data_IF_661580682424
#
_entry.id   IF_661580682424
#
_cell.length_a   1.000
_cell.length_b   1.000
_cell.length_c   1.000
_cell.angle_alpha   90.00
_cell.angle_beta   90.00
_cell.angle_gamma   90.00
#
_symmetry.space_group_name_H-M   'P 1'
#
loop_
_entity.id
_entity.type
_entity.pdbx_description
1 polymer ?
#
# COMPACT_ATOMS: atom_id res chain seq x y z
N UNK A 1 -7.91 22.10 59.22
CA UNK A 1 -8.50 22.86 58.35
C UNK A 1 -7.10 23.06 57.51
N UNK A 2 -7.50 22.50 56.31
CA UNK A 2 -6.92 23.01 54.90
C UNK A 2 -6.97 24.43 54.99
N UNK A 3 -6.31 25.26 54.26
CA UNK A 3 -6.10 26.21 54.07
C UNK A 3 -7.16 26.75 52.50
N UNK A 4 -8.05 27.12 52.56
CA UNK A 4 -8.90 27.38 51.22
C UNK A 4 -7.95 27.87 49.88
N UNK A 5 -7.74 27.24 48.99
CA UNK A 5 -6.56 27.50 48.02
C UNK A 5 -7.64 29.36 47.45
N UNK A 6 -6.26 30.18 47.44
CA UNK A 6 -6.89 31.42 46.90
C UNK A 6 -7.60 31.28 45.54
N UNK A 7 -8.70 31.87 45.63
CA UNK A 7 -8.99 32.03 44.44
C UNK A 7 -8.80 32.71 43.42
N UNK A 8 -8.00 32.58 42.10
CA UNK A 8 -7.39 32.92 41.55
C UNK A 8 -8.18 34.28 40.65
N UNK A 9 -8.15 35.29 40.47
CA UNK A 9 -8.97 36.30 39.56
C UNK A 9 -9.27 35.44 38.25
N UNK A 10 -10.90 35.26 37.67
CA UNK A 10 -11.09 34.89 36.61
C UNK A 10 -10.12 35.34 35.38
N UNK A 11 -9.53 34.62 34.74
CA UNK A 11 -8.95 35.21 33.50
C UNK A 11 -9.72 36.18 32.51
N UNK A 12 -9.45 36.71 32.14
CA UNK A 12 -10.06 38.13 30.88
C UNK A 12 -9.30 37.22 29.91
N UNK A 13 -10.21 36.31 29.13
CA UNK A 13 -9.96 35.69 27.85
C UNK A 13 -11.22 35.64 26.60
N UNK A 14 -10.97 36.64 25.95
CA UNK A 14 -12.21 36.80 25.07
C UNK A 14 -12.14 35.20 23.96
N UNK A 15 -11.46 34.51 23.60
CA UNK A 15 -11.60 33.36 23.32
C UNK A 15 -10.30 32.17 24.01
N UNK A 16 -11.66 31.31 23.87
CA UNK A 16 -11.20 29.87 24.99
C UNK A 16 -11.70 28.26 23.36
N UNK A 17 -10.40 28.35 23.34
CA UNK A 17 -10.68 26.87 22.46
C UNK A 17 -11.32 25.72 22.95
N UNK A 18 -10.71 25.31 24.37
CA UNK A 18 -11.60 24.44 25.18
C UNK A 18 -12.59 24.23 25.26
N UNK A 19 -13.63 25.13 24.90
CA UNK A 19 -14.90 25.27 24.54
C UNK A 19 -16.02 24.54 23.98
N UNK A 20 -14.87 24.08 22.81
CA UNK A 20 -15.06 22.97 21.98
C UNK A 20 -14.89 21.85 21.99
N UNK A 21 -13.83 21.62 22.79
CA UNK A 21 -13.47 20.31 23.30
C UNK A 21 -14.49 19.82 24.58
N UNK A 22 -15.38 20.44 25.43
CA UNK A 22 -16.33 20.49 26.46
C UNK A 22 -16.80 19.02 26.16
N UNK A 23 -17.38 18.75 25.20
CA UNK A 23 -18.49 17.63 24.97
C UNK A 23 -17.95 16.37 24.37
N UNK A 24 -18.36 15.40 24.00
CA UNK A 24 -18.20 14.37 22.68
C UNK A 24 -18.81 14.68 21.44
N UNK A 25 -20.25 15.25 21.71
CA UNK A 25 -20.99 15.87 21.23
C UNK A 25 -20.15 16.70 20.10
N UNK A 26 -19.79 17.80 20.90
CA UNK A 26 -19.55 19.18 20.17
C UNK A 26 -17.88 18.77 19.83
N UNK A 27 -17.63 18.34 20.31
CA UNK A 27 -16.35 17.41 19.27
C UNK A 27 -16.52 17.04 17.66
N UNK A 28 -17.62 15.97 18.11
CA UNK A 28 -18.43 15.39 16.73
C UNK A 28 -18.80 16.65 15.94
N UNK A 29 -19.03 17.80 16.13
CA UNK A 29 -19.57 18.51 15.47
C UNK A 29 -18.70 19.66 14.87
N UNK A 30 -17.60 20.00 15.17
CA UNK A 30 -16.41 20.52 14.62
C UNK A 30 -15.19 19.51 13.87
N UNK A 31 -15.64 18.30 14.10
CA UNK A 31 -14.62 17.20 13.20
C UNK A 31 -14.63 17.46 12.13
N UNK A 32 -13.91 17.73 11.56
CA UNK A 32 -13.40 18.38 9.86
C UNK A 32 -12.64 16.80 9.15
N UNK A 33 -12.30 16.07 9.98
CA UNK A 33 -11.91 14.54 8.84
C UNK A 33 -12.41 13.57 9.58
N UNK A 34 -13.09 12.53 8.64
CA UNK A 34 -14.07 11.51 9.41
C UNK A 34 -12.72 10.13 8.30
N UNK A 35 -13.28 8.99 9.08
CA UNK A 35 -12.85 7.88 8.55
C UNK A 35 -13.84 6.80 8.39
N UNK A 36 -13.69 5.82 7.00
CA UNK A 36 -14.98 4.73 6.49
C UNK A 36 -14.01 3.49 6.44
N UNK A 37 -15.10 2.77 5.65
CA UNK A 37 -14.09 1.47 5.74
C UNK A 37 -14.01 1.39 4.36
N UNK A 38 -14.64 2.50 3.41
CA UNK A 38 -14.79 2.74 2.06
C UNK A 38 -13.13 3.61 1.97
N UNK A 39 -12.70 4.05 3.00
CA UNK A 39 -11.49 4.62 2.49
C UNK A 39 -10.16 3.63 2.33
N UNK A 40 -10.39 2.02 2.70
CA UNK A 40 -9.59 1.25 3.11
C UNK A 40 -9.30 0.12 2.02
N UNK A 41 -7.71 0.08 1.21
CA UNK A 41 -7.47 -0.82 0.60
C UNK A 41 -6.78 -2.04 1.16
N UNK A 42 -7.26 -3.32 0.89
CA UNK A 42 -6.85 -4.52 2.02
C UNK A 42 -5.59 -5.11 1.31
N UNK A 43 -4.44 -4.57 1.68
CA UNK A 43 -3.83 -5.76 1.58
C UNK A 43 -3.41 -7.36 1.61
N UNK A 44 -3.56 -8.22 0.23
CA UNK A 44 -3.39 -9.58 0.44
C UNK A 44 -2.39 -10.16 0.12
N UNK A 45 -1.61 -10.98 0.35
CA UNK A 45 -0.98 -12.15 0.26
C UNK A 45 -1.30 -13.61 -0.40
N UNK A 46 -0.86 -13.51 -1.48
CA UNK A 46 -1.65 -15.08 -2.25
C UNK A 46 -0.79 -16.09 -2.43
N UNK A 47 -0.52 -17.60 -2.57
CA UNK A 47 0.69 -18.48 -2.90
C UNK A 47 -0.37 -19.96 -3.14
N UNK A 48 0.70 -20.48 -4.00
CA UNK A 48 0.27 -22.09 -4.60
C UNK A 48 -0.37 -22.73 -3.69
N UNK A 49 -0.34 -22.55 -3.08
CA UNK A 49 -0.28 -23.88 -1.59
C UNK A 49 -1.82 -24.20 -1.42
N UNK A 50 -2.43 -25.33 -0.74
CA UNK A 50 -4.09 -25.56 -0.70
C UNK A 50 -4.83 -25.30 0.76
N UNK A 51 -3.56 -24.46 1.58
CA UNK A 51 -3.93 -24.18 2.66
C UNK A 51 -3.02 -22.64 3.35
N UNK A 52 -4.06 -21.84 3.82
CA UNK A 52 -3.69 -20.74 4.23
C UNK A 52 -2.13 -20.99 5.00
N UNK A 53 -1.19 -19.92 5.05
CA UNK A 53 -0.05 -20.28 5.94
C UNK A 53 0.01 -18.39 6.61
N UNK A 54 0.07 -18.57 7.56
CA UNK A 54 0.67 -17.39 8.93
C UNK A 54 1.92 -16.56 8.27
N UNK A 55 1.78 -15.38 8.42
CA UNK A 55 3.20 -14.71 8.38
C UNK A 55 3.57 -13.96 9.68
N UNK A 56 5.04 -14.98 10.01
CA UNK A 56 5.14 -14.57 11.26
C UNK A 56 5.80 -13.05 11.90
N UNK A 57 6.44 -13.08 11.10
CA UNK A 57 6.73 -11.23 11.26
C UNK A 57 5.50 -10.19 11.12
N UNK A 58 4.25 -10.55 10.81
CA UNK A 58 2.73 -9.82 10.73
C UNK A 58 1.51 -10.15 11.17
N UNK A 59 1.97 -10.44 12.73
CA UNK A 59 0.56 -11.51 13.10
C UNK A 59 -0.76 -11.23 13.17
N UNK A 60 -1.79 -12.11 12.55
CA UNK A 60 -2.53 -11.81 12.11
C UNK A 60 -2.98 -11.81 10.32
N UNK A 61 -2.08 -11.52 9.94
CA UNK A 61 -1.84 -11.59 8.20
C UNK A 61 -1.40 -12.74 7.88
N UNK A 62 -1.97 -13.57 6.75
CA UNK A 62 -1.63 -14.84 6.46
C UNK A 62 -1.32 -14.73 5.01
N UNK A 63 -0.59 -15.56 4.05
CA UNK A 63 -0.63 -15.89 2.75
C UNK A 63 -2.00 -16.81 2.30
N UNK A 64 -2.82 -16.17 1.53
CA UNK A 64 -3.64 -16.96 1.15
C UNK A 64 -3.39 -18.31 0.34
N UNK A 65 -4.47 -18.91 0.61
CA UNK A 65 -4.66 -20.39 -0.71
C UNK A 65 -5.63 -19.56 -1.60
N UNK A 66 -5.86 -19.80 -2.94
CA UNK A 66 -7.20 -19.42 -3.62
C UNK A 66 -8.48 -19.38 -2.70
N UNK A 67 -8.52 -20.44 -2.47
CA UNK A 67 -10.50 -20.39 -1.89
C UNK A 67 -10.15 -19.46 -0.37
N UNK A 68 -8.94 -19.63 -0.02
CA UNK A 68 -8.64 -18.63 1.77
C UNK A 68 -9.22 -17.41 1.37
N UNK A 69 -8.47 -17.09 0.01
CA UNK A 69 -8.63 -15.52 -0.13
C UNK A 69 -9.90 -15.09 -1.00
N UNK A 70 -11.00 -16.44 -1.59
CA UNK A 70 -11.95 -15.86 -1.54
C UNK A 70 -13.00 -15.61 -0.52
N UNK A 71 -12.49 -16.50 0.57
CA UNK A 71 -13.44 -16.34 1.73
C UNK A 71 -13.28 -15.21 2.59
N UNK A 72 -11.81 -14.21 2.62
CA UNK A 72 -11.22 -13.24 3.34
C UNK A 72 -11.96 -11.89 2.29
N UNK A 73 -11.86 -12.20 1.01
CA UNK A 73 -12.55 -11.05 0.39
C UNK A 73 -13.76 -10.61 0.66
N UNK A 74 -14.87 -12.03 0.69
CA UNK A 74 -15.85 -11.92 0.97
C UNK A 74 -16.10 -11.36 2.49
N UNK A 75 -15.48 -11.40 3.48
CA UNK A 75 -15.53 -11.24 5.23
C UNK A 75 -14.90 -9.35 4.89
N UNK A 76 -14.13 -9.40 4.08
CA UNK A 76 -13.64 -7.64 3.74
C UNK A 76 -14.86 -7.31 3.18
N UNK A 77 -15.81 -7.75 1.97
CA UNK A 77 -16.76 -6.81 1.42
C UNK A 77 -18.31 -6.76 2.55
N UNK A 78 -18.31 -7.76 3.57
CA UNK A 78 -19.38 -7.51 4.41
C UNK A 78 -18.50 -6.56 5.80
N UNK A 79 -17.55 -6.60 5.65
CA UNK A 79 -17.08 -4.85 6.34
C UNK A 79 -17.34 -3.55 5.68
N UNK A 80 -17.87 -3.88 4.67
CA UNK A 80 -17.62 -2.30 3.66
C UNK A 80 -16.40 -2.45 2.84
N UNK A 81 -15.39 -2.73 3.34
CA UNK A 81 -14.01 -2.46 2.21
C UNK A 81 -14.67 -2.46 0.75
N UNK A 82 -13.90 -1.96 -0.36
CA UNK A 82 -14.76 -2.16 -1.41
C UNK A 82 -13.33 -2.07 -2.31
N UNK A 83 -11.87 -2.29 -2.06
CA UNK A 83 -10.91 -2.48 -2.11
C UNK A 83 -9.81 -3.66 -1.98
N UNK A 84 -9.14 -4.15 -2.22
CA UNK A 84 -8.37 -5.20 -2.19
C UNK A 84 -6.78 -5.16 -3.52
N UNK A 85 -5.37 -5.42 -2.99
CA UNK A 85 -4.47 -5.46 -3.49
C UNK A 85 -3.71 -6.46 -2.81
N UNK A 86 -3.45 -7.29 -4.50
CA UNK A 86 -2.83 -8.82 -4.39
C UNK A 86 -1.32 -8.92 -4.50
N UNK A 87 -0.56 -9.43 -3.73
CA UNK A 87 0.74 -9.68 -3.59
C UNK A 87 1.20 -10.87 -4.00
N UNK A 88 1.63 -11.54 -5.01
CA UNK A 88 2.16 -12.82 -4.53
C UNK A 88 3.34 -13.52 -3.92
N UNK A 89 3.38 -14.49 -3.33
CA UNK A 89 4.17 -15.21 -3.10
C UNK A 89 4.31 -16.33 -4.05
N UNK A 90 5.38 -16.27 -5.13
CA UNK A 90 5.86 -16.92 -6.40
C UNK A 90 7.06 -17.96 -5.71
N UNK A 91 6.31 -20.14 -6.00
CA UNK A 91 7.18 -20.86 -5.85
C UNK A 91 9.01 -20.32 -6.63
N UNK A 92 9.66 -20.63 -5.67
CA UNK A 92 11.51 -20.86 -6.08
C UNK A 92 11.23 -20.93 -7.59
N UNK A 93 10.65 -22.02 -7.71
CA UNK A 93 11.40 -22.51 -9.26
C UNK A 93 10.87 -21.84 -10.27
N UNK A 94 9.59 -20.98 -10.01
CA UNK A 94 9.18 -20.07 -11.09
C UNK A 94 9.93 -18.86 -11.56
N UNK A 95 10.69 -18.37 -10.18
CA UNK A 95 11.48 -17.36 -10.51
C UNK A 95 12.42 -17.29 -11.36
N UNK A 96 12.62 -16.21 -12.21
CA UNK A 96 14.26 -16.20 -13.07
C UNK A 96 14.53 -15.01 -13.13
N UNK A 97 16.05 -15.14 -13.87
CA UNK A 97 16.55 -13.83 -13.78
C UNK A 97 15.41 -12.60 -14.63
N UNK A 98 15.37 -12.82 -15.26
CA UNK A 98 14.20 -11.81 -16.21
C UNK A 98 12.83 -11.35 -15.68
N UNK A 99 12.58 -12.66 -14.34
CA UNK A 99 11.23 -12.71 -13.79
C UNK A 99 9.79 -12.95 -14.70
N UNK A 100 9.85 -13.74 -15.86
CA UNK A 100 8.74 -13.85 -17.17
C UNK A 100 7.67 -14.23 -16.77
N UNK A 101 7.65 -15.09 -15.34
CA UNK A 101 6.13 -15.34 -14.48
C UNK A 101 5.23 -14.37 -14.27
N UNK A 102 5.79 -13.29 -14.28
CA UNK A 102 5.08 -11.88 -14.48
C UNK A 102 3.81 -11.52 -15.05
N UNK A 103 4.30 -11.97 -16.36
CA UNK A 103 3.38 -11.84 -17.50
C UNK A 103 2.68 -13.09 -17.91
N UNK A 104 2.67 -14.36 -17.14
CA UNK A 104 2.49 -15.71 -17.29
C UNK A 104 0.71 -15.31 -16.72
N UNK A 105 -0.44 -15.03 -18.28
CA UNK A 105 -1.95 -15.02 -18.28
C UNK A 105 -2.55 -16.68 -17.77
N UNK A 106 -1.79 -17.69 -16.66
CA UNK A 106 -1.84 -18.85 -16.46
C UNK A 106 -1.45 -19.00 -14.97
N UNK A 107 -0.68 -17.42 -14.63
CA UNK A 107 0.18 -17.53 -13.35
C UNK A 107 -1.14 -17.58 -11.92
N UNK A 108 -0.34 -17.00 -10.85
CA UNK A 108 -1.19 -17.27 -9.50
C UNK A 108 -2.20 -15.98 -9.47
N UNK A 109 -1.46 -14.65 -10.12
CA UNK A 109 -2.35 -13.68 -9.74
C UNK A 109 -3.56 -13.56 -10.68
N UNK A 110 -2.95 -13.70 -12.11
CA UNK A 110 -4.09 -13.89 -13.23
C UNK A 110 -5.46 -14.85 -12.91
N UNK A 111 -5.18 -15.76 -12.36
CA UNK A 111 -6.05 -17.15 -11.52
C UNK A 111 -6.66 -16.61 -10.60
N UNK A 112 -5.59 -15.92 -9.78
CA UNK A 112 -6.41 -15.20 -8.59
C UNK A 112 -7.90 -13.81 -9.16
N UNK A 113 -7.30 -13.22 -9.65
CA UNK A 113 -8.12 -12.22 -9.82
C UNK A 113 -9.66 -13.09 -10.50
N UNK A 114 -9.60 -13.85 -11.64
CA UNK A 114 -10.81 -14.15 -12.69
C UNK A 114 -11.51 -14.78 -11.52
N UNK A 115 -10.83 -15.57 -10.52
CA UNK A 115 -11.61 -16.36 -8.85
C UNK A 115 -12.46 -15.46 -8.64
N UNK A 116 -11.72 -14.28 -7.90
CA UNK A 116 -12.52 -13.64 -7.42
C UNK A 116 -13.66 -12.20 -7.85
N UNK A 117 -13.18 -11.66 -9.06
CA UNK A 117 -14.04 -11.61 -10.35
C UNK A 117 -15.35 -12.20 -10.45
N UNK A 118 -15.34 -13.60 -10.75
CA UNK A 118 -16.73 -14.64 -10.34
C UNK A 118 -17.36 -14.88 -9.25
N UNK A 119 -16.68 -14.42 -8.04
CA UNK A 119 -17.24 -14.82 -6.76
C UNK A 119 -17.65 -13.50 -6.20
N UNK A 120 -17.16 -12.31 -6.06
CA UNK A 120 -17.21 -11.38 -5.93
C UNK A 120 -17.25 -10.07 -7.14
N UNK A 121 -17.80 -9.88 -7.84
CA UNK A 121 -17.80 -8.98 -9.19
C UNK A 121 -18.11 -7.81 -8.93
N UNK A 122 -17.81 -7.27 -7.72
CA UNK A 122 -18.40 -6.19 -7.18
C UNK A 122 -16.88 -5.34 -6.31
N UNK A 123 -16.34 -6.12 -6.33
CA UNK A 123 -14.55 -6.02 -5.65
C UNK A 123 -14.13 -5.48 -6.51
N UNK A 124 -13.31 -4.01 -6.32
CA UNK A 124 -12.21 -3.64 -6.88
C UNK A 124 -10.92 -4.15 -6.49
N UNK A 125 -10.37 -4.79 -7.43
CA UNK A 125 -9.24 -5.25 -7.43
C UNK A 125 -7.79 -4.43 -8.14
N UNK A 126 -7.14 -4.21 -7.35
CA UNK A 126 -6.04 -3.73 -7.48
C UNK A 126 -5.39 -4.90 -7.54
N UNK A 127 -3.87 -4.78 -8.39
CA UNK A 127 -2.81 -5.46 -8.54
C UNK A 127 -1.36 -4.72 -8.51
N UNK A 128 -0.44 -5.47 -8.22
CA UNK A 128 1.00 -4.83 -7.76
C UNK A 128 1.78 -5.51 -9.24
N UNK A 129 2.27 -4.32 -9.71
CA UNK A 129 3.43 -4.38 -11.23
C UNK A 129 4.53 -3.78 -10.79
N UNK A 130 5.48 -5.32 -10.85
CA UNK A 130 6.84 -4.88 -10.30
C UNK A 130 7.46 -6.64 -10.40
N UNK A 131 9.04 -6.45 -10.42
CA UNK A 131 9.90 -8.19 -10.70
C UNK A 131 10.03 -8.31 -9.59
N UNK A 132 9.56 -8.09 -8.86
CA UNK A 132 10.87 -8.69 -6.97
C UNK A 132 10.16 -9.77 -6.63
N UNK A 133 8.52 -10.46 -6.88
CA UNK A 133 8.24 -11.54 -6.54
C UNK A 133 8.60 -12.81 -7.57
N UNK A 134 8.92 -12.20 -8.78
CA UNK A 134 8.91 -12.96 -9.80
C UNK A 134 10.57 -13.24 -10.10
N UNK A 135 11.43 -12.42 -9.47
CA UNK A 135 13.00 -12.14 -10.15
C UNK A 135 13.60 -13.11 -8.72
N UNK A 136 14.87 -13.88 -9.49
CA UNK A 136 15.58 -14.46 -8.18
C UNK A 136 16.55 -13.68 -7.51
N UNK A 137 16.56 -12.87 -7.98
CA UNK A 137 17.45 -11.82 -7.50
C UNK A 137 16.68 -10.67 -6.32
N UNK A 138 15.28 -11.08 -6.48
CA UNK A 138 14.59 -9.96 -5.55
C UNK A 138 14.31 -8.37 -5.66
N UNK A 139 14.57 -7.88 -6.90
CA UNK A 139 14.95 -6.64 -7.28
C UNK A 139 13.46 -6.12 -8.22
N UNK A 140 13.08 -5.44 -7.98
CA UNK A 140 11.62 -4.60 -8.66
C UNK A 140 12.08 -4.73 -10.37
N UNK A 141 13.25 -4.73 -10.94
CA UNK A 141 13.61 -4.60 -12.27
C UNK A 141 14.63 -5.75 -12.53
N UNK A 142 15.05 -5.87 -14.28
CA UNK A 142 16.20 -6.56 -14.16
C UNK A 142 17.05 -6.20 -13.58
N UNK A 143 17.75 -7.06 -13.67
CA UNK A 143 19.65 -6.83 -12.80
C UNK A 143 20.52 -7.20 -14.20
N UNK A 144 21.15 -6.37 -14.63
CA UNK A 144 22.41 -6.76 -15.97
C UNK A 144 23.36 -7.48 -15.32
N UNK A 145 24.36 -8.41 -16.45
CA UNK A 145 25.60 -8.87 -15.55
C UNK A 145 26.65 -8.01 -15.00
N UNK A 146 26.60 -6.87 -14.80
CA UNK A 146 27.35 -5.60 -13.91
C UNK A 146 26.65 -5.21 -12.61
N UNK A 147 25.61 -5.84 -12.51
CA UNK A 147 24.82 -5.60 -11.19
C UNK A 147 23.97 -4.23 -10.98
N UNK A 148 23.68 -3.78 -12.44
CA UNK A 148 23.30 -2.21 -12.68
C UNK A 148 21.19 -2.55 -12.77
N UNK A 149 20.49 -2.23 -11.92
CA UNK A 149 18.89 -2.31 -12.47
C UNK A 149 18.66 -1.51 -13.85
N UNK A 150 17.95 -2.07 -14.65
CA UNK A 150 17.75 -1.75 -16.07
C UNK A 150 16.61 -1.10 -16.51
N UNK A 151 16.51 -0.07 -16.64
CA UNK A 151 15.44 0.88 -16.51
C UNK A 151 14.15 0.14 -17.60
N UNK A 152 14.96 0.57 -18.69
CA UNK A 152 13.53 0.49 -20.24
C UNK A 152 13.26 -0.89 -20.55
N UNK A 153 13.93 -2.12 -20.33
CA UNK A 153 13.88 -3.37 -20.64
C UNK A 153 12.72 -3.95 -19.43
N UNK A 154 13.28 -3.46 -18.38
CA UNK A 154 11.81 -3.42 -17.30
C UNK A 154 11.24 -3.04 -17.10
N UNK A 155 10.81 -1.84 -17.62
CA UNK A 155 9.44 -0.86 -18.20
C UNK A 155 8.64 -1.93 -19.67
N UNK A 156 9.44 -2.28 -20.32
CA UNK A 156 9.14 -3.19 -21.52
C UNK A 156 8.17 -4.91 -20.88
N UNK A 157 8.99 -5.29 -19.52
CA UNK A 157 8.73 -6.25 -19.05
C UNK A 157 6.94 -5.92 -17.89
N UNK A 158 7.27 -4.80 -17.38
CA UNK A 158 6.17 -3.79 -16.60
C UNK A 158 5.04 -3.98 -17.45
N UNK A 159 4.72 -3.47 -18.81
CA UNK A 159 3.43 -3.46 -19.63
C UNK A 159 2.84 -4.71 -20.10
N UNK A 160 3.64 -5.78 -20.52
CA UNK A 160 2.93 -7.06 -20.33
C UNK A 160 2.65 -7.62 -19.09
N UNK A 161 3.16 -7.11 -17.56
CA UNK A 161 2.85 -7.81 -16.67
C UNK A 161 1.25 -6.68 -15.99
N UNK A 162 0.91 -5.78 -16.91
CA UNK A 162 -0.08 -4.82 -16.26
C UNK A 162 -1.25 -5.48 -17.70
N UNK A 163 -1.08 -5.23 -18.49
CA UNK A 163 -2.11 -6.28 -19.82
C UNK A 163 -2.84 -7.66 -19.42
N UNK A 164 -1.56 -8.90 -18.53
CA UNK A 164 -1.77 -9.76 -18.54
C UNK A 164 -2.65 -9.74 -17.38
N UNK A 165 -2.68 -8.57 -16.43
CA UNK A 165 -3.69 -8.21 -15.36
C UNK A 165 -4.88 -8.19 -15.78
N UNK A 166 -4.46 -6.95 -16.30
CA UNK A 166 -6.20 -6.08 -17.13
C UNK A 166 -7.14 -7.12 -17.98
N UNK A 167 -6.18 -8.00 -18.66
CA UNK A 167 -7.08 -9.61 -19.46
C UNK A 167 -7.93 -10.46 -18.60
N UNK A 168 -7.30 -10.65 -17.48
CA UNK A 168 -7.79 -11.37 -16.06
C UNK A 168 -8.99 -10.50 -15.57
N UNK A 169 -9.07 -9.56 -15.47
CA UNK A 169 -10.20 -8.44 -15.14
C UNK A 169 -9.80 -7.73 -13.43
N UNK A 170 -8.40 -7.18 -13.70
CA UNK A 170 -7.95 -6.15 -12.60
C UNK A 170 -8.66 -4.80 -12.99
N UNK A 171 -8.95 -3.88 -12.19
CA UNK A 171 -9.80 -2.92 -11.98
C UNK A 171 -8.30 -1.29 -11.93
N UNK A 172 -7.67 -1.89 -11.02
CA UNK A 172 -6.32 -1.07 -10.79
C UNK A 172 -5.28 -1.46 -11.06
N UNK A 173 -4.41 -0.90 -11.93
CA UNK A 173 -2.31 -1.49 -11.62
C UNK A 173 -2.07 -0.23 -11.10
N UNK A 174 -1.02 -1.25 -10.25
CA UNK A 174 -0.59 -0.39 -9.14
C UNK A 174 1.14 -0.37 -9.50
N UNK A 175 1.36 0.45 -10.07
CA UNK A 175 3.49 0.21 -10.69
C UNK A 175 4.08 0.95 -9.34
N UNK A 176 4.67 -0.30 -8.60
CA UNK A 176 5.53 -0.14 -7.64
C UNK A 176 7.13 -0.17 -7.45
N UNK A 177 7.15 -0.18 -8.85
CA UNK A 177 8.94 -1.04 -9.24
C UNK A 177 9.29 0.70 -9.11
N UNK A 178 9.46 1.81 -9.44
CA UNK A 178 10.63 3.34 -9.57
C UNK A 178 10.77 3.02 -10.63
N UNK A 179 10.78 2.69 -12.06
CA UNK A 179 11.36 2.92 -13.08
C UNK A 179 10.97 3.95 -13.77
N UNK A 180 11.51 5.20 -14.21
CA UNK A 180 11.24 6.06 -14.79
C UNK A 180 10.59 5.60 -16.14
N UNK A 181 9.64 6.65 -16.56
CA UNK A 181 8.47 6.65 -17.28
C UNK A 181 7.51 5.48 -17.54
N UNK A 182 7.58 4.80 -16.46
CA UNK A 182 6.85 3.36 -16.48
C UNK A 182 5.04 3.73 -16.34
N UNK A 183 4.57 4.93 -16.15
CA UNK A 183 3.28 4.65 -15.56
C UNK A 183 2.99 5.19 -17.10
N UNK A 184 3.69 6.70 -18.29
CA UNK A 184 2.97 6.42 -19.29
C UNK A 184 3.61 5.32 -20.42
N UNK A 185 4.16 4.32 -19.74
CA UNK A 185 4.37 3.16 -20.94
C UNK A 185 3.69 2.29 -20.63
N UNK A 186 2.69 2.12 -19.25
CA UNK A 186 2.05 1.17 -19.10
C UNK A 186 0.68 1.65 -19.45
N UNK A 187 0.19 2.83 -19.03
CA UNK A 187 -1.03 3.81 -19.95
C UNK A 187 -1.19 3.34 -21.65
N UNK A 188 -0.21 3.78 -22.03
CA UNK A 188 -0.21 3.40 -23.56
C UNK A 188 -0.36 1.88 -23.59
N UNK A 189 0.47 1.13 -23.44
CA UNK A 189 -0.01 -1.04 -23.57
C UNK A 189 -1.41 -0.91 -23.04
N UNK A 190 -1.92 -0.19 -22.03
CA UNK A 190 -3.09 -0.77 -21.41
C UNK A 190 -3.89 0.14 -23.04
N UNK A 191 -4.18 1.15 -22.92
CA UNK A 191 -5.00 1.44 -24.17
C UNK A 191 -5.28 0.73 -25.84
N UNK A 192 -4.00 0.65 -26.07
CA UNK A 192 -3.76 -0.34 -27.25
C UNK A 192 -4.34 -1.47 -27.50
N UNK A 193 -4.23 -2.24 -25.84
CA UNK A 193 -4.87 -3.38 -25.75
C UNK A 193 -6.71 -3.32 -25.02
N UNK A 194 -6.88 -1.81 -25.45
CA UNK A 194 -8.62 -2.26 -25.06
C UNK A 194 -8.78 -1.94 -23.99
N UNK A 195 -7.95 -1.29 -22.88
CA UNK A 195 -7.87 -1.36 -21.41
C UNK A 195 -7.97 -0.02 -21.07
N UNK A 196 -8.31 1.20 -21.70
CA UNK A 196 -8.76 2.04 -21.34
C UNK A 196 -9.38 2.37 -19.90
N UNK A 197 -10.41 1.26 -19.48
CA UNK A 197 -11.09 1.79 -18.44
C UNK A 197 -10.64 1.22 -17.33
N UNK A 198 -9.20 0.82 -17.05
CA UNK A 198 -8.65 0.09 -16.15
C UNK A 198 -7.95 0.97 -15.71
N UNK A 199 -7.89 1.56 -14.75
CA UNK A 199 -7.03 2.62 -13.31
C UNK A 199 -5.65 2.64 -12.92
N UNK A 200 -4.91 3.42 -13.12
CA UNK A 200 -3.24 3.58 -12.58
C UNK A 200 -3.09 3.96 -11.33
N UNK A 201 -2.87 3.47 -10.35
CA UNK A 201 -2.38 3.63 -8.85
C UNK A 201 -1.29 3.66 -8.62
N UNK A 202 -0.68 4.73 -8.96
CA UNK A 202 0.75 4.89 -8.84
C UNK A 202 1.76 5.11 -7.84
N UNK A 203 2.61 4.18 -7.51
CA UNK A 203 3.58 4.50 -6.28
C UNK A 203 4.25 5.39 -6.29
N UNK A 204 3.84 6.77 -6.50
CA UNK A 204 4.67 7.76 -7.07
C UNK A 204 5.44 8.20 -6.38
N UNK A 205 5.95 7.97 -4.18
CA UNK A 205 6.41 8.58 -3.95
C UNK A 205 6.62 7.16 -2.93
N UNK A 206 7.85 5.83 -3.25
CA UNK A 206 8.17 5.43 -2.68
C UNK A 206 9.97 5.27 -2.51
N UNK A 207 9.73 5.42 -1.02
CA UNK A 207 11.16 5.94 -0.23
C UNK A 207 11.85 4.33 -0.33
N UNK A 208 12.72 4.61 -0.40
CA UNK A 208 13.81 3.08 0.66
C UNK A 208 14.14 3.07 1.44
N UNK A 209 12.92 2.03 2.72
CA UNK A 209 12.80 2.53 3.71
C UNK A 209 13.55 1.14 4.51
N UNK A 210 13.53 1.35 5.87
CA UNK A 210 13.63 0.36 6.94
C UNK A 210 12.42 -0.20 7.30
N UNK A 211 11.23 0.28 6.79
CA UNK A 211 9.90 -0.39 7.29
C UNK A 211 9.27 -1.34 6.49
N UNK A 212 9.92 -2.00 5.44
CA UNK A 212 9.82 -3.25 4.46
C UNK A 212 9.71 -4.32 5.62
N UNK A 213 10.58 -4.51 6.40
CA UNK A 213 11.24 -5.96 6.78
C UNK A 213 9.91 -6.93 6.52
N UNK A 214 8.77 -6.82 6.97
CA UNK A 214 7.97 -7.97 7.23
C UNK A 214 7.43 -8.21 6.04
N UNK A 215 6.93 -6.98 5.00
CA UNK A 215 6.75 -7.33 3.84
C UNK A 215 7.59 -8.05 2.85
N UNK A 216 9.08 -8.22 3.12
CA UNK A 216 9.66 -8.83 2.39
C UNK A 216 10.25 -10.82 2.93
N UNK A 217 9.31 -11.07 4.18
CA UNK A 217 9.40 -12.15 4.67
C UNK A 217 8.17 -12.64 4.06
N UNK A 218 6.81 -12.04 3.79
CA UNK A 218 5.50 -12.47 3.21
C UNK A 218 5.89 -12.59 2.25
N UNK A 219 6.62 -12.27 1.02
CA UNK A 219 6.98 -12.78 -0.22
C UNK A 219 7.99 -13.50 -0.46
N UNK A 220 8.76 -13.28 -0.15
CA UNK A 220 10.17 -13.63 0.32
C UNK A 220 11.24 -13.36 -1.09
N UNK A 221 10.95 -12.11 -1.23
CA UNK A 221 11.18 -10.81 -2.12
C UNK A 221 12.38 -9.70 -1.44
N UNK A 222 13.25 -10.62 -0.17
CA UNK A 222 14.52 -9.91 -0.19
C UNK A 222 15.56 -9.74 -1.17
N UNK A 223 16.41 -8.73 -1.86
CA UNK A 223 17.77 -8.89 -2.30
C UNK A 223 18.29 -10.18 -2.09
N UNK A 224 18.76 -10.72 -2.98
CA UNK A 224 19.82 -12.39 -2.90
C UNK A 224 20.21 -12.12 -4.05
N UNK A 225 21.54 -12.32 -4.06
CA UNK A 225 22.33 -12.71 -5.45
C UNK A 225 22.49 -14.10 -5.27
N UNK A 226 22.32 -14.21 -6.95
CA UNK A 226 22.50 -15.60 -7.12
C UNK A 226 23.81 -15.87 -7.89
N UNK A 227 24.63 -17.05 -7.14
CA UNK A 227 25.76 -17.23 -7.50
C UNK A 227 26.66 -16.89 -8.88
N UNK A 228 27.46 -16.22 -8.19
CA UNK A 228 28.38 -15.21 -9.08
C UNK A 228 28.16 -14.11 -10.07
N UNK A 229 26.77 -13.43 -9.97
CA UNK A 229 26.56 -12.36 -10.28
C UNK A 229 26.26 -11.15 -9.42
N UNK A 230 26.84 -10.07 -9.34
CA UNK A 230 26.70 -8.66 -9.21
C UNK A 230 25.28 -8.51 -8.90
N UNK A 231 24.70 -7.89 -7.56
CA UNK A 231 23.40 -7.31 -7.74
C UNK A 231 23.47 -6.01 -6.85
N UNK A 232 22.80 -5.22 -6.76
CA UNK A 232 22.31 -4.33 -6.04
C UNK A 232 22.27 -4.53 -4.48
N UNK A 233 22.82 -3.84 -3.41
CA UNK A 233 22.89 -4.49 -2.02
C UNK A 233 21.54 -4.25 -1.28
N UNK A 234 20.87 -3.44 -2.05
CA UNK A 234 19.57 -2.51 -1.98
C UNK A 234 18.97 -1.75 -3.46
N UNK A 235 17.39 -1.64 -2.75
CA UNK A 235 16.41 -0.78 -3.18
C UNK A 235 16.93 0.92 -3.58
N UNK A 236 17.81 1.29 -3.19
CA UNK A 236 18.44 2.64 -3.25
C UNK A 236 18.73 3.05 -4.64
N UNK A 237 19.03 2.28 -5.73
CA UNK A 237 19.49 2.49 -6.94
C UNK A 237 18.27 3.27 -7.90
N UNK A 238 16.88 3.07 -7.13
CA UNK A 238 15.58 3.28 -7.78
C UNK A 238 14.68 3.62 -6.68
N UNK A 239 14.26 3.13 -5.40
CA UNK A 239 13.03 4.10 -4.73
C UNK A 239 14.20 5.02 -4.20
N UNK A 240 13.42 6.03 -3.66
CA UNK A 240 14.02 7.23 -3.19
C UNK A 240 14.58 7.67 -1.88
N UNK A 241 15.46 8.59 -1.68
CA UNK A 241 16.03 8.67 -0.50
C UNK A 241 15.44 9.16 0.73
N UNK A 242 15.06 8.66 1.64
CA UNK A 242 14.07 8.98 3.25
C UNK A 242 14.37 10.46 3.05
N UNK A 243 15.57 10.74 3.01
CA UNK A 243 16.03 12.07 3.13
C UNK A 243 15.80 13.61 2.41
N UNK A 244 15.08 12.91 1.61
CA UNK A 244 14.35 13.99 0.38
C UNK A 244 13.07 14.05 0.47
N UNK A 245 12.52 15.41 0.20
CA UNK A 245 11.32 15.45 -0.15
C UNK A 245 10.47 16.16 -1.44
N UNK A 246 11.79 17.02 -2.26
CA UNK A 246 11.45 17.76 -3.30
C UNK A 246 11.11 17.13 -4.71
N UNK A 247 11.81 15.78 -4.28
CA UNK A 247 11.60 14.45 -5.04
C UNK A 247 10.55 14.19 -5.17
N UNK A 248 9.59 13.76 -4.38
CA UNK A 248 8.66 13.28 -4.00
C UNK A 248 7.27 13.77 -5.08
N UNK A 249 7.63 15.21 -5.30
CA UNK A 249 6.91 16.36 -5.81
C UNK A 249 7.67 16.29 -7.54
N UNK A 250 8.39 15.64 -8.13
CA UNK A 250 9.09 15.85 -9.33
C UNK A 250 8.51 14.69 -9.96
N UNK A 251 8.47 13.55 -8.94
CA UNK A 251 7.88 12.03 -9.51
C UNK A 251 6.43 11.81 -9.36
N UNK A 252 5.97 13.04 -8.63
CA UNK A 252 4.22 13.49 -8.84
C UNK A 252 3.90 14.09 -10.22
N UNK A 253 4.61 14.91 -10.51
CA UNK A 253 4.14 15.67 -11.60
C UNK A 253 4.52 14.88 -12.39
N UNK A 254 5.70 14.37 -12.98
CA UNK A 254 5.85 12.96 -13.98
C UNK A 254 4.46 11.92 -13.77
N UNK A 255 4.86 11.20 -12.94
CA UNK A 255 3.45 10.03 -12.97
C UNK A 255 2.09 10.79 -13.31
N UNK A 256 1.83 12.04 -12.73
CA UNK A 256 0.49 12.91 -13.68
C UNK A 256 0.48 12.93 -14.63
N UNK A 257 1.69 13.46 -15.36
CA UNK A 257 1.94 14.28 -17.21
C UNK A 257 1.98 12.49 -17.73
N UNK A 258 2.00 11.71 -17.28
CA UNK A 258 2.35 10.12 -17.29
C UNK A 258 0.88 9.47 -18.06
N UNK A 259 -0.31 10.39 -17.16
CA UNK A 259 -1.12 9.37 -16.43
C UNK A 259 -1.45 8.42 -15.69
N UNK A 260 -1.12 8.83 -14.01
CA UNK A 260 -1.84 8.50 -13.04
C UNK A 260 -2.90 8.81 -12.84
N UNK A 261 -4.06 7.93 -12.30
CA UNK A 261 -5.90 8.57 -11.72
C UNK A 261 -5.37 8.62 -10.46
N UNK A 262 -4.29 7.58 -9.73
CA UNK A 262 -3.94 8.06 -8.34
C UNK A 262 -2.71 7.90 -8.16
N UNK A 263 -2.25 8.98 -6.87
CA UNK A 263 -1.04 8.95 -6.55
C UNK A 263 -1.03 8.19 -5.33
N UNK A 264 0.66 7.79 -4.83
CA UNK A 264 0.38 6.55 -3.80
C UNK A 264 1.61 7.72 -3.04
N UNK A 265 2.16 7.39 -1.43
CA UNK A 265 3.29 7.52 -0.60
C UNK A 265 3.15 6.49 -0.22
N UNK A 266 4.80 5.58 0.13
CA UNK A 266 5.03 5.00 0.32
C UNK A 266 6.36 4.79 1.25
N UNK A 267 6.49 4.52 2.44
CA UNK A 267 5.56 4.50 3.42
C UNK A 267 4.84 5.78 3.65
N UNK A 268 3.70 5.58 4.45
CA UNK A 268 2.63 6.64 4.89
C UNK A 268 2.72 7.26 6.37
N UNK A 269 2.81 6.62 7.21
CA UNK A 269 3.34 6.86 9.11
C UNK A 269 4.17 7.81 9.29
N UNK A 270 5.29 8.20 8.88
CA UNK A 270 6.87 8.41 8.56
C UNK A 270 6.88 9.27 7.60
N UNK A 271 5.65 9.85 6.80
CA UNK A 271 5.58 10.64 5.59
C UNK A 271 4.53 11.05 5.49
N UNK A 272 4.43 11.76 6.54
CA UNK A 272 2.55 12.47 6.70
C UNK A 272 2.69 14.03 5.99
N UNK A 273 4.30 14.49 5.89
CA UNK A 273 4.47 15.60 5.47
C UNK A 273 4.53 15.40 3.85
N UNK A 274 4.76 14.31 3.18
CA UNK A 274 5.11 14.30 1.68
C UNK A 274 3.48 14.06 0.98
N UNK A 275 2.74 13.39 1.97
CA UNK A 275 1.33 12.96 1.78
C UNK A 275 0.43 14.48 2.16
N UNK A 276 1.03 15.72 2.64
CA UNK A 276 0.55 16.77 2.73
C UNK A 276 0.69 17.45 1.51
N UNK A 277 1.84 17.44 1.39
CA UNK A 277 2.63 18.43 0.14
C UNK A 277 2.59 17.83 -1.37
N UNK A 278 1.75 16.86 -1.49
CA UNK A 278 0.83 16.07 -2.90
C UNK A 278 -0.07 16.57 -2.51
N UNK A 279 -1.02 16.55 -1.38
CA UNK A 279 -2.11 17.57 -1.54
C UNK A 279 -2.60 18.85 -1.83
N UNK A 280 -1.35 19.60 -1.90
CA UNK A 280 -1.09 20.83 -2.03
C UNK A 280 -1.08 21.20 -3.55
N UNK A 281 0.19 20.42 -4.20
CA UNK A 281 0.34 20.40 -5.39
C UNK A 281 -0.11 19.57 -6.66
N UNK A 282 -1.43 18.87 -6.22
CA UNK A 282 -2.32 17.80 -7.15
C UNK A 282 -3.93 17.82 -7.19
N UNK A 283 -4.57 17.85 -7.87
CA UNK A 283 -5.70 17.22 -7.62
C UNK A 283 -6.46 15.82 -7.90
N UNK A 284 -5.14 15.00 -7.99
CA UNK A 284 -5.16 13.77 -8.14
C UNK A 284 -5.91 13.39 -6.79
N UNK A 285 -6.35 12.41 -6.50
CA UNK A 285 -6.80 10.97 -5.35
C UNK A 285 -5.45 10.64 -4.86
N UNK A 286 -5.71 10.83 -3.48
CA UNK A 286 -4.08 10.76 -3.05
C UNK A 286 -4.75 9.04 -1.71
N UNK A 287 -3.29 8.15 -2.24
CA UNK A 287 -3.43 7.16 -1.37
C UNK A 287 -2.16 7.03 -0.40
N UNK A 288 -2.25 6.15 0.60
CA UNK A 288 -0.80 6.71 1.48
C UNK A 288 -1.03 4.87 2.34
N UNK A 289 -0.14 4.08 2.03
CA UNK A 289 0.53 2.82 2.46
C UNK A 289 1.07 2.72 4.37
N UNK A 290 0.18 2.40 4.67
CA UNK A 290 0.53 2.08 6.15
C UNK A 290 0.93 0.76 6.21
N UNK A 291 2.60 0.89 5.92
CA UNK A 291 3.21 -0.71 5.80
C UNK A 291 3.68 -1.46 6.41
N UNK A 292 4.36 -2.86 6.51
CA UNK A 292 4.42 -3.81 7.23
C UNK A 292 4.81 -3.29 8.56
N UNK A 293 5.77 -2.91 8.08
CA UNK A 293 6.50 -2.18 9.84
C UNK A 293 6.16 -1.49 10.78
N UNK A 294 5.25 -0.50 10.26
CA UNK A 294 4.33 0.32 10.95
C UNK A 294 3.03 -0.44 11.61
N UNK A 295 3.31 -1.93 10.83
CA UNK A 295 1.84 -2.44 11.69
C UNK A 295 2.21 -3.47 12.34
N UNK A 296 3.49 -3.96 11.96
CA UNK A 296 4.23 -4.81 13.02
C UNK A 296 4.35 -3.87 14.52
N UNK A 297 4.89 -3.06 14.51
CA UNK A 297 5.27 -2.09 15.54
C UNK A 297 3.99 -1.87 16.10
N UNK A 298 3.17 -1.76 15.74
CA UNK A 298 1.60 -1.62 16.40
C UNK A 298 1.02 -2.70 17.23
N UNK A 299 1.17 -4.02 16.37
CA UNK A 299 1.09 -5.10 17.12
C UNK A 299 1.52 -5.50 18.08
N UNK A 300 3.84 -5.42 17.86
CA UNK A 300 4.19 -5.79 19.19
C UNK A 300 4.14 -5.28 20.00
N UNK A 301 3.68 -3.94 20.40
CA UNK A 301 3.97 -3.22 21.28
C UNK A 301 2.24 -3.37 22.24
N UNK A 302 1.07 -3.87 20.77
CA UNK A 302 -0.02 -4.15 21.57
C UNK A 302 -0.25 -5.50 22.22
N UNK A 303 0.46 -6.10 22.08
CA UNK A 303 0.73 -7.83 22.69
C UNK A 303 1.42 -7.68 23.93
N UNK A 304 2.29 -6.90 24.09
CA UNK A 304 2.81 -6.24 25.86
C UNK A 304 1.46 -5.26 26.49
N UNK A 305 0.69 -4.79 25.99
CA UNK A 305 -0.12 -3.84 26.61
C UNK A 305 0.31 -2.57 27.14
N UNK A 306 1.42 -2.46 26.10
CA UNK A 306 2.13 -0.83 25.96
C UNK A 306 0.91 0.64 25.67
N UNK A 307 0.75 -0.24 24.63
CA UNK A 307 -0.29 0.36 23.90
C UNK A 307 -2.01 0.05 23.32
N UNK A 308 -2.89 0.68 23.61
CA UNK A 308 -4.42 0.60 23.03
C UNK A 308 -4.27 0.17 21.44
N UNK A 309 -4.39 -1.35 20.92
CA UNK A 309 -4.43 -1.23 19.63
C UNK A 309 -5.34 -0.39 18.90
N UNK A 310 -6.95 -0.80 18.98
CA UNK A 310 -7.68 0.07 18.56
C UNK A 310 -7.65 1.42 18.14
N UNK A 311 -7.43 2.23 19.47
CA UNK A 311 -7.11 3.59 19.95
C UNK A 311 -5.56 4.01 18.81
N UNK A 312 -4.78 3.33 19.05
CA UNK A 312 -3.62 3.60 17.70
C UNK A 312 -4.00 3.68 16.62
N UNK A 313 -4.60 2.57 16.23
CA UNK A 313 -5.06 2.05 14.76
C UNK A 313 -5.94 3.13 14.40
N UNK A 314 -6.75 3.69 15.02
CA UNK A 314 -7.40 4.34 14.43
C UNK A 314 -7.22 5.72 14.15
N UNK A 315 -6.88 6.30 15.18
CA UNK A 315 -5.80 7.30 15.08
C UNK A 315 -4.45 7.60 14.00
N UNK A 316 -3.99 6.55 13.79
CA UNK A 316 -3.24 6.31 12.70
C UNK A 316 -3.96 6.69 11.12
N UNK A 317 -4.48 6.03 11.19
CA UNK A 317 -5.24 6.50 10.20
C UNK A 317 -6.16 7.52 9.74
N UNK A 318 -6.47 8.36 10.79
CA UNK A 318 -6.93 9.30 10.73
C UNK A 318 -5.98 10.57 10.74
N UNK A 319 -4.38 10.20 11.27
CA UNK A 319 -3.49 10.92 10.56
C UNK A 319 -3.20 11.33 9.02
N UNK A 320 -3.40 9.68 8.13
CA UNK A 320 -3.35 9.95 6.80
C UNK A 320 -4.45 10.69 6.27
N UNK A 321 -5.67 10.41 7.07
CA UNK A 321 -6.92 11.41 6.32
C UNK A 321 -6.72 12.46 6.57
N UNK A 322 -6.16 13.14 7.60
CA UNK A 322 -6.16 14.97 7.82
C UNK A 322 -4.66 14.78 7.24
N UNK A 323 -3.48 14.15 6.65
CA UNK A 323 -2.73 14.49 6.19
C UNK A 323 -3.11 14.83 4.55
N UNK A 324 -4.65 14.09 4.26
CA UNK A 324 -4.80 14.98 2.82
C UNK A 324 -4.91 12.83 2.20
N UNK A 325 -4.72 12.38 2.68
CA UNK A 325 -4.55 11.24 1.60
C UNK A 325 -6.19 10.62 1.69
N UNK A 326 -6.71 10.29 0.57
CA UNK A 326 -8.30 9.80 0.17
C UNK A 326 -8.59 8.30 0.42
N UNK A 327 -7.63 7.60 0.08
CA UNK A 327 -7.17 6.16 0.16
C UNK A 327 -6.23 5.50 1.20
N UNK A 328 -6.03 4.66 1.64
CA UNK A 328 -5.50 4.18 2.91
C UNK A 328 -5.49 2.82 2.69
N UNK A 329 -4.61 2.16 2.34
CA UNK A 329 -3.58 0.69 2.41
C UNK A 329 -3.16 0.31 3.40
N UNK A 330 -3.70 -0.54 4.10
CA UNK A 330 -3.63 -0.94 5.89
C UNK A 330 -4.17 -2.45 5.72
N UNK A 331 -3.14 -3.38 6.44
CA UNK A 331 -3.12 -4.59 7.11
C UNK A 331 -4.22 -4.55 7.93
N UNK A 332 -4.63 -3.13 8.61
CA UNK A 332 -5.32 -3.55 9.75
C UNK A 332 -7.21 -2.90 9.13
N UNK A 333 -6.99 -3.48 8.15
CA UNK A 333 -8.42 -2.69 7.17
C UNK A 333 -9.94 -3.51 7.83
N UNK A 334 -9.56 -4.56 8.16
CA UNK A 334 -10.89 -5.59 8.41
C UNK A 334 -11.31 -5.08 10.20
N UNK A 335 -9.71 -5.24 10.56
CA UNK A 335 -9.98 -4.80 12.15
C UNK A 335 -10.65 -3.27 12.63
N UNK A 336 -10.44 -2.56 11.70
CA UNK A 336 -10.42 -0.91 11.83
C UNK A 336 -11.93 -0.70 11.05
N UNK A 337 -12.70 -1.72 9.84
CA UNK A 337 -13.88 -1.43 9.73
C UNK A 337 -14.62 -1.93 10.82
N UNK A 338 -14.42 -3.05 11.19
CA UNK A 338 -15.22 -3.42 12.19
C UNK A 338 -15.01 -2.59 13.34
N UNK A 339 -14.08 -2.30 13.62
CA UNK A 339 -14.33 -1.03 15.25
C UNK A 339 -15.06 -0.29 14.79
N UNK A 340 -15.08 0.47 13.50
CA UNK A 340 -15.41 1.98 13.21
C UNK A 340 -17.32 1.59 13.41
N UNK A 341 -17.79 0.13 13.03
CA UNK A 341 -19.03 0.27 13.11
C UNK A 341 -19.78 -0.25 14.21
N UNK A 342 -18.65 -0.37 15.55
CA UNK A 342 -19.19 -0.48 16.60
C UNK A 342 -19.47 1.08 17.43
N UNK A 343 -18.92 2.35 16.58
CA UNK A 343 -19.28 3.56 17.18
C UNK A 343 -17.65 3.89 17.86
#
# INVERSE_FOLDING_TARGET
>A
PQPAAAAHPPMELTYRPRRLRRTPALRAMVRETQLSAADFIYPLFVHEGATNEPIGAMPGCQRWSLDGLVQEVGRAWDLGIRCVVLFPKVADGLKTEDGAECFNEGGLIPRAIRRLKEVHPGMTIMTDVALDPYSCDGHDGIVSGEGVVLNDETVALLCRQAVAQARAGADLIGPSDMMDGRVGAIREALDEEGFEHVGIISYTAKYASAYYGPFREALDSAPRAAAGKPIPKDKSTYQMDPANAREAITEAQLDEQEGADIMMVKPGLAYLDIIHRLREESELPIAAYNVSGEYAMVKAAAEKGWIDERAVVLETLLCFKRAGADLILTYHACDAAAWLRQG
#
